data_IF_796840481160
#
_entry.id   IF_796840481160
#
_cell.length_a   1.000
_cell.length_b   1.000
_cell.length_c   1.000
_cell.angle_alpha   90.00
_cell.angle_beta   90.00
_cell.angle_gamma   90.00
#
_symmetry.space_group_name_H-M   'P 1'
#
loop_
_entity.id
_entity.type
_entity.pdbx_description
1 polymer ?
#
# COMPACT_ATOMS: atom_id res chain seq x y z
N UNK A 1 -29.49 -24.28 -22.83
CA UNK A 1 -28.63 -23.25 -23.42
C UNK A 1 -27.98 -23.00 -22.59
N UNK A 2 -27.11 -23.65 -21.26
CA UNK A 2 -26.63 -23.08 -20.07
C UNK A 2 -25.36 -22.05 -20.55
N UNK A 3 -26.48 -20.63 -20.27
CA UNK A 3 -25.12 -19.42 -20.10
C UNK A 3 -23.91 -19.90 -19.43
N UNK A 4 -22.94 -20.09 -19.76
CA UNK A 4 -21.50 -20.27 -18.70
C UNK A 4 -21.30 -19.14 -18.15
N UNK A 5 -21.56 -19.02 -16.80
CA UNK A 5 -21.55 -18.14 -16.02
C UNK A 5 -20.01 -17.75 -15.57
N UNK A 6 -19.52 -17.02 -15.65
CA UNK A 6 -18.35 -15.96 -15.12
C UNK A 6 -17.86 -16.80 -13.65
N UNK A 7 -16.58 -17.37 -13.75
CA UNK A 7 -16.10 -18.18 -12.89
C UNK A 7 -14.86 -16.63 -12.45
N UNK A 8 -15.51 -16.34 -10.97
CA UNK A 8 -14.81 -15.09 -10.25
C UNK A 8 -14.00 -15.54 -9.11
N UNK A 9 -14.29 -16.97 -8.73
CA UNK A 9 -13.57 -17.73 -7.71
C UNK A 9 -12.23 -18.50 -8.06
N UNK A 10 -11.41 -17.95 -7.75
CA UNK A 10 -10.08 -18.13 -8.53
C UNK A 10 -9.79 -19.60 -7.50
N UNK A 11 -9.43 -19.57 -5.99
CA UNK A 11 -8.81 -20.92 -5.11
C UNK A 11 -10.03 -20.56 -3.68
N UNK A 12 -10.37 -21.50 -3.37
CA UNK A 12 -11.08 -21.78 -1.98
C UNK A 12 -10.13 -22.97 -1.39
N UNK A 13 -9.34 -22.71 -0.33
CA UNK A 13 -9.01 -23.76 1.07
C UNK A 13 -10.02 -23.69 2.03
N UNK A 14 -10.66 -24.41 2.18
CA UNK A 14 -11.94 -24.60 3.41
C UNK A 14 -11.74 -25.78 4.01
N UNK A 15 -10.71 -25.50 5.02
CA UNK A 15 -10.70 -26.77 6.08
C UNK A 15 -11.15 -26.11 7.51
N UNK A 16 -11.88 -27.04 7.82
CA UNK A 16 -12.97 -27.22 9.03
C UNK A 16 -13.72 -25.78 9.17
N UNK A 17 -13.22 -25.17 10.44
CA UNK A 17 -14.31 -23.71 10.57
C UNK A 17 -12.80 -22.63 9.94
N UNK A 18 -11.85 -22.40 9.65
CA UNK A 18 -11.19 -21.48 8.71
C UNK A 18 -11.49 -21.72 7.08
N UNK A 19 -11.55 -20.99 6.43
CA UNK A 19 -11.62 -20.75 4.74
C UNK A 19 -10.60 -19.84 4.15
N UNK A 20 -9.81 -19.78 3.42
CA UNK A 20 -8.70 -19.18 2.66
C UNK A 20 -9.46 -18.52 0.72
N UNK A 21 -9.73 -17.41 0.55
CA UNK A 21 -10.15 -17.67 -0.44
C UNK A 21 -9.66 -16.43 -1.73
N UNK A 22 -9.84 -16.62 -2.86
CA UNK A 22 -8.73 -15.72 -3.81
C UNK A 22 -10.22 -15.46 -5.21
N UNK A 23 -10.70 -14.28 -5.15
CA UNK A 23 -11.78 -13.87 -6.03
C UNK A 23 -10.96 -12.82 -7.27
N UNK A 24 -11.24 -12.92 -8.14
CA UNK A 24 -10.49 -12.01 -9.12
C UNK A 24 -12.36 -11.18 -9.71
N UNK A 25 -11.66 -10.08 -9.94
CA UNK A 25 -12.88 -9.17 -10.88
C UNK A 25 -12.76 -9.41 -12.61
N UNK A 26 -11.83 -10.15 -12.35
CA UNK A 26 -12.17 -10.33 -13.94
C UNK A 26 -13.18 -11.57 -14.73
N UNK A 27 -13.38 -11.44 -15.61
CA UNK A 27 -14.57 -12.37 -16.03
C UNK A 27 -13.89 -12.90 -17.45
N UNK A 28 -13.69 -14.27 -17.63
CA UNK A 28 -13.48 -14.76 -18.57
C UNK A 28 -14.44 -15.88 -19.51
N UNK A 29 -15.85 -15.07 -19.76
CA UNK A 29 -16.48 -15.58 -20.72
C UNK A 29 -16.29 -15.04 -21.71
N UNK A 30 -16.42 -15.75 -22.71
CA UNK A 30 -15.86 -15.66 -24.35
C UNK A 30 -16.96 -14.78 -24.75
N UNK A 31 -16.23 -13.69 -25.67
CA UNK A 31 -17.28 -12.99 -26.59
C UNK A 31 -17.80 -11.74 -25.56
N UNK A 32 -17.92 -11.73 -24.57
CA UNK A 32 -18.41 -10.37 -23.76
C UNK A 32 -17.70 -9.29 -22.78
N UNK A 33 -16.19 -9.64 -23.44
CA UNK A 33 -15.55 -8.51 -22.85
C UNK A 33 -14.46 -8.36 -23.51
N UNK A 34 -14.77 -6.77 -24.24
CA UNK A 34 -13.26 -6.54 -24.62
C UNK A 34 -12.23 -6.14 -23.74
N UNK A 35 -10.95 -7.05 -23.82
CA UNK A 35 -10.11 -7.09 -22.97
C UNK A 35 -9.50 -6.24 -22.19
N UNK A 36 -10.12 -5.87 -21.33
CA UNK A 36 -9.86 -4.00 -20.70
C UNK A 36 -11.04 -4.10 -19.59
N UNK A 37 -12.35 -4.46 -19.60
CA UNK A 37 -13.19 -4.40 -18.33
C UNK A 37 -13.20 -5.74 -17.41
N UNK A 38 -13.40 -5.10 -16.14
CA UNK A 38 -13.67 -6.35 -14.95
C UNK A 38 -15.63 -6.30 -14.35
N UNK A 39 -16.06 -7.39 -14.11
CA UNK A 39 -16.61 -7.28 -13.72
C UNK A 39 -17.03 -7.55 -11.91
N UNK A 40 -17.35 -6.24 -11.39
CA UNK A 40 -17.20 -5.76 -9.93
C UNK A 40 -18.51 -6.75 -9.32
N UNK A 41 -19.62 -6.69 -9.71
CA UNK A 41 -20.78 -6.99 -9.64
C UNK A 41 -20.93 -8.32 -9.55
N UNK A 42 -20.48 -9.14 -10.49
CA UNK A 42 -20.35 -10.70 -10.63
C UNK A 42 -19.71 -11.24 -9.11
N UNK A 43 -18.24 -10.64 -9.55
CA UNK A 43 -17.42 -11.06 -8.32
C UNK A 43 -17.84 -10.85 -6.69
N UNK A 44 -18.82 -10.00 -6.59
CA UNK A 44 -19.52 -9.35 -5.22
C UNK A 44 -20.41 -10.14 -4.78
N UNK A 45 -21.26 -10.75 -5.99
CA UNK A 45 -22.17 -11.94 -6.10
C UNK A 45 -21.70 -12.40 -5.77
N UNK A 46 -20.57 -13.28 -6.16
CA UNK A 46 -20.09 -14.47 -5.55
C UNK A 46 -19.39 -14.82 -4.77
N UNK A 47 -18.64 -13.77 -3.67
CA UNK A 47 -18.23 -13.44 -2.26
C UNK A 47 -19.42 -13.48 -1.99
N UNK A 48 -21.01 -12.89 -2.61
CA UNK A 48 -22.53 -13.00 -1.41
C UNK A 48 -22.74 -14.61 -1.24
N UNK A 49 -22.59 -15.07 -2.31
CA UNK A 49 -23.01 -16.75 -2.56
C UNK A 49 -22.78 -17.15 -1.52
N UNK A 50 -21.11 -16.83 -1.66
CA UNK A 50 -20.14 -18.06 -0.82
C UNK A 50 -20.42 -17.90 1.00
N UNK A 51 -20.27 -16.40 1.04
CA UNK A 51 -20.57 -15.88 2.62
C UNK A 51 -21.57 -16.60 3.30
N UNK A 52 -22.63 -16.49 2.13
CA UNK A 52 -24.37 -17.27 2.48
C UNK A 52 -24.31 -18.64 3.25
N UNK A 53 -23.60 -19.41 1.83
CA UNK A 53 -23.36 -20.35 2.21
C UNK A 53 -22.25 -21.38 3.59
N UNK A 54 -21.73 -20.83 4.05
CA UNK A 54 -21.09 -20.70 4.86
C UNK A 54 -20.82 -19.84 6.07
N UNK A 55 -22.05 -19.16 6.63
CA UNK A 55 -22.22 -18.84 7.98
C UNK A 55 -21.43 -18.97 9.38
N UNK A 56 -20.73 -18.46 9.93
CA UNK A 56 -19.82 -18.31 10.93
C UNK A 56 -18.14 -19.11 11.13
N UNK A 57 -17.76 -19.21 9.56
CA UNK A 57 -16.86 -19.57 9.44
C UNK A 57 -15.95 -18.23 9.31
N UNK A 58 -14.32 -18.10 9.37
CA UNK A 58 -13.70 -17.04 10.12
C UNK A 58 -12.47 -17.32 8.85
N UNK A 59 -12.93 -16.14 7.92
CA UNK A 59 -11.71 -16.09 6.43
C UNK A 59 -10.05 -15.80 7.37
N UNK A 60 -9.30 -16.52 7.20
CA UNK A 60 -7.67 -16.58 7.79
C UNK A 60 -7.40 -15.63 6.64
N UNK A 61 -7.75 -15.30 5.55
CA UNK A 61 -7.52 -14.73 4.59
C UNK A 61 -8.33 -14.69 2.96
N UNK A 62 -8.46 -13.05 2.70
CA UNK A 62 -9.40 -13.21 1.77
C UNK A 62 -8.66 -11.89 0.40
N UNK A 63 -8.56 -12.55 -0.26
CA UNK A 63 -7.89 -11.88 -1.72
C UNK A 63 -8.99 -12.03 -3.39
N UNK A 64 -8.65 -10.31 -3.12
CA UNK A 64 -9.79 -10.26 -4.25
C UNK A 64 -8.86 -9.21 -5.34
N UNK A 65 -8.82 -9.39 -6.42
CA UNK A 65 -7.51 -9.16 -7.43
C UNK A 65 -8.05 -9.00 -8.53
N UNK A 66 -7.28 -8.63 -9.64
CA UNK A 66 -7.34 -8.06 -10.93
C UNK A 66 -5.77 -7.99 -11.61
N UNK A 67 -5.64 -8.95 -12.75
CA UNK A 67 -4.52 -8.64 -13.69
C UNK A 67 -4.89 -7.35 -14.86
N UNK A 68 -5.99 -6.95 -14.97
CA UNK A 68 -6.89 -5.74 -15.74
C UNK A 68 -6.97 -4.48 -14.70
N UNK A 69 -6.37 -3.65 -15.70
CA UNK A 69 -6.30 -2.55 -15.09
C UNK A 69 -6.95 -0.88 -15.61
N UNK A 70 -7.75 -1.29 -16.66
CA UNK A 70 -8.59 -0.07 -17.28
C UNK A 70 -9.61 0.54 -16.46
N UNK A 71 -10.56 -0.09 -15.95
CA UNK A 71 -11.89 0.38 -14.89
C UNK A 71 -11.93 -0.61 -14.19
N UNK A 72 -11.90 -0.58 -12.72
CA UNK A 72 -12.48 -0.94 -11.43
C UNK A 72 -12.89 -0.30 -10.39
N UNK A 73 -13.89 -1.09 -9.57
CA UNK A 73 -13.83 -0.77 -8.05
C UNK A 73 -13.89 -1.71 -7.04
N UNK A 74 -13.85 -1.68 -6.22
CA UNK A 74 -13.74 -2.69 -5.15
C UNK A 74 -15.20 -2.61 -4.41
N UNK A 75 -15.70 -1.01 -4.40
CA UNK A 75 -16.93 -0.90 -3.88
C UNK A 75 -18.04 -2.12 -4.02
N UNK A 76 -18.42 -2.80 -5.02
CA UNK A 76 -19.34 -3.78 -4.78
C UNK A 76 -18.97 -4.40 -3.47
N UNK A 77 -17.53 -5.60 -3.60
CA UNK A 77 -17.05 -6.15 -2.93
C UNK A 77 -17.49 -5.60 -1.49
N UNK A 78 -16.89 -4.38 -1.52
CA UNK A 78 -17.02 -4.04 -0.06
C UNK A 78 -18.40 -3.26 0.74
N UNK A 79 -19.50 -3.33 -0.26
CA UNK A 79 -20.67 -3.09 0.19
C UNK A 79 -21.05 -4.97 0.71
N UNK A 80 -20.56 -5.84 0.06
CA UNK A 80 -21.22 -7.17 0.47
C UNK A 80 -20.16 -7.52 1.67
N UNK A 81 -19.12 -7.03 1.85
CA UNK A 81 -18.62 -7.31 3.44
C UNK A 81 -18.90 -6.68 4.35
N UNK A 82 -19.58 -5.30 4.07
CA UNK A 82 -20.31 -4.14 4.99
C UNK A 82 -21.92 -5.24 5.18
N UNK A 83 -22.30 -5.42 4.33
CA UNK A 83 -23.24 -6.34 4.62
C UNK A 83 -23.15 -7.60 5.97
N UNK A 84 -22.55 -9.12 5.51
CA UNK A 84 -22.03 -10.26 6.00
C UNK A 84 -21.84 -9.44 7.35
N UNK A 85 -20.46 -8.48 7.48
CA UNK A 85 -19.55 -8.49 8.74
C UNK A 85 -18.25 -9.71 8.78
N UNK A 86 -18.22 -10.10 7.59
CA UNK A 86 -17.50 -11.56 8.21
C UNK A 86 -16.11 -11.17 8.88
N UNK A 87 -15.53 -12.28 10.11
CA UNK A 87 -14.14 -12.37 10.43
C UNK A 87 -13.02 -12.47 9.34
N UNK A 88 -12.35 -11.51 9.45
CA UNK A 88 -10.82 -12.23 8.55
C UNK A 88 -10.08 -11.06 8.73
N UNK A 89 -8.75 -11.83 8.70
CA UNK A 89 -7.51 -12.12 9.51
C UNK A 89 -6.85 -11.13 8.65
N UNK A 90 -6.77 -11.32 7.29
CA UNK A 90 -5.94 -10.81 5.97
C UNK A 90 -6.69 -10.54 5.07
N UNK A 91 -6.63 -9.20 4.49
CA UNK A 91 -7.53 -8.56 3.35
C UNK A 91 -6.44 -7.86 2.03
N UNK A 92 -6.54 -8.29 1.22
CA UNK A 92 -6.23 -7.88 -0.24
C UNK A 92 -6.56 -7.64 -0.70
N UNK A 93 -6.61 -6.15 -1.68
CA UNK A 93 -7.53 -5.93 -2.41
C UNK A 93 -6.49 -5.27 -3.52
N UNK A 94 -6.56 -5.25 -4.98
CA UNK A 94 -5.90 -4.59 -5.61
C UNK A 94 -5.36 -5.31 -7.38
N UNK A 95 -4.33 -5.19 -8.14
CA UNK A 95 -3.50 -5.78 -8.79
C UNK A 95 -2.72 -6.79 -8.48
N UNK A 96 -2.69 -7.83 -8.84
CA UNK A 96 -2.19 -9.21 -8.56
C UNK A 96 -0.57 -8.80 -8.73
N UNK A 97 0.47 -7.81 -9.42
CA UNK A 97 1.08 -7.39 -9.86
C UNK A 97 1.11 -5.75 -9.83
N UNK A 98 1.82 -5.00 -9.01
CA UNK A 98 2.06 -3.53 -8.90
C UNK A 98 3.40 -2.88 -8.72
N UNK A 99 4.15 -2.09 -9.60
CA UNK A 99 3.24 -1.41 -10.24
C UNK A 99 3.49 -2.08 -12.07
N UNK A 100 2.49 -2.49 -12.79
CA UNK A 100 2.74 -3.02 -14.10
C UNK A 100 2.37 -2.09 -15.19
N UNK A 101 1.89 -1.32 -14.66
CA UNK A 101 1.05 -0.02 -15.68
C UNK A 101 1.91 1.18 -15.97
N UNK A 102 1.99 1.19 -17.37
CA UNK A 102 1.99 2.83 -17.66
C UNK A 102 1.02 3.45 -18.18
N UNK A 103 0.64 4.13 -16.80
CA UNK A 103 -0.35 5.10 -17.33
C UNK A 103 0.01 6.19 -18.38
N UNK A 104 -1.23 5.83 -19.44
CA UNK A 104 -0.96 6.49 -21.03
C UNK A 104 -1.02 7.97 -20.23
N UNK A 105 -0.02 8.70 -21.28
CA UNK A 105 0.18 10.10 -20.94
C UNK A 105 -0.90 10.79 -21.96
N UNK A 106 -1.64 10.39 -22.60
CA UNK A 106 -2.55 11.31 -22.67
C UNK A 106 -3.89 12.08 -21.97
N UNK A 107 -3.51 13.25 -22.34
CA UNK A 107 -4.43 13.73 -21.57
C UNK A 107 -6.02 14.53 -22.60
N UNK A 108 -7.13 13.98 -22.72
CA UNK A 108 -8.38 14.40 -23.20
C UNK A 108 -8.35 15.17 -23.94
N UNK A 109 -8.62 15.32 -25.22
CA UNK A 109 -9.50 16.27 -25.96
C UNK A 109 -11.36 15.82 -25.99
N UNK A 110 -11.54 15.05 -25.30
CA UNK A 110 -12.82 14.24 -25.03
C UNK A 110 -13.16 13.84 -24.48
N UNK A 111 -14.64 13.56 -23.90
CA UNK A 111 -14.63 12.72 -22.02
C UNK A 111 -14.63 11.60 -22.30
N UNK A 112 -14.16 10.33 -23.43
CA UNK A 112 -13.90 8.92 -22.89
C UNK A 112 -12.71 9.27 -23.13
N UNK A 113 -11.32 9.81 -22.95
CA UNK A 113 -10.53 9.76 -22.70
C UNK A 113 -9.50 10.74 -21.54
N UNK A 114 -10.40 11.28 -21.10
CA UNK A 114 -9.82 12.28 -19.20
C UNK A 114 -8.59 11.19 -18.15
N UNK A 115 -8.27 10.10 -18.75
CA UNK A 115 -7.35 9.97 -17.99
C UNK A 115 -7.85 8.74 -16.63
N UNK A 116 -8.90 8.13 -16.91
CA UNK A 116 -10.65 7.75 -16.04
C UNK A 116 -10.54 6.15 -16.77
N UNK A 117 -9.21 5.88 -17.93
CA UNK A 117 -9.20 4.73 -18.49
C UNK A 117 -8.35 3.37 -17.53
N UNK A 118 -7.71 4.22 -17.23
CA UNK A 118 -6.69 3.61 -15.88
C UNK A 118 -7.17 3.53 -14.73
N UNK A 119 -8.29 3.15 -13.93
CA UNK A 119 -8.88 3.73 -12.61
C UNK A 119 -9.19 2.15 -11.91
N UNK A 120 -8.44 2.03 -10.48
CA UNK A 120 -8.60 1.02 -9.94
C UNK A 120 -8.97 1.65 -8.61
N UNK A 121 -10.42 1.27 -8.02
CA UNK A 121 -10.58 2.14 -6.78
C UNK A 121 -11.05 1.51 -5.49
N UNK A 122 -10.52 1.94 -4.64
CA UNK A 122 -10.77 1.08 -3.48
C UNK A 122 -11.53 2.11 -2.08
N UNK A 123 -12.62 2.26 -1.70
CA UNK A 123 -13.21 3.26 -0.48
C UNK A 123 -12.31 2.62 0.71
N UNK A 124 -11.79 3.28 1.02
CA UNK A 124 -10.93 3.04 2.08
C UNK A 124 -11.23 2.83 3.24
N UNK A 125 -11.92 4.28 3.78
CA UNK A 125 -12.74 4.23 4.93
C UNK A 125 -13.84 3.33 5.08
N UNK A 126 -14.71 3.21 3.81
CA UNK A 126 -15.58 2.02 3.84
C UNK A 126 -14.69 0.47 4.57
N UNK A 127 -14.00 -0.31 3.90
CA UNK A 127 -13.05 -1.19 4.47
C UNK A 127 -13.28 -1.01 5.59
N UNK A 128 -12.44 -0.15 6.62
CA UNK A 128 -12.05 -0.39 7.85
C UNK A 128 -13.53 -0.38 8.67
N UNK A 129 -14.46 0.39 8.22
CA UNK A 129 -16.08 0.15 8.71
C UNK A 129 -16.23 -1.32 8.55
N UNK A 130 -16.28 -2.17 7.02
CA UNK A 130 -16.75 -3.53 6.95
C UNK A 130 -16.23 -4.38 7.75
N UNK A 131 -15.01 -4.49 7.73
CA UNK A 131 -14.27 -5.13 8.63
C UNK A 131 -13.44 -4.97 10.25
N UNK A 132 -13.86 -4.86 10.90
CA UNK A 132 -13.14 -4.23 12.21
C UNK A 132 -12.57 -4.76 13.07
N UNK A 133 -12.36 -6.45 12.87
CA UNK A 133 -11.46 -7.43 12.60
C UNK A 133 -10.22 -7.59 12.49
N UNK A 134 -10.28 -6.92 11.28
CA UNK A 134 -8.62 -6.60 10.42
C UNK A 134 -7.37 -7.05 11.37
N UNK A 135 -6.49 -7.83 10.47
CA UNK A 135 -4.97 -8.23 11.19
C UNK A 135 -4.19 -7.47 10.65
N UNK A 136 -4.28 -7.22 8.97
CA UNK A 136 -3.66 -6.93 7.97
C UNK A 136 -4.51 -6.84 6.95
N UNK A 137 -4.04 -5.41 5.86
CA UNK A 137 -4.98 -4.74 4.93
C UNK A 137 -3.59 -4.37 4.01
N UNK A 138 -3.54 -4.88 2.89
CA UNK A 138 -3.09 -5.09 1.52
C UNK A 138 -3.87 -4.14 0.76
N UNK A 139 -3.46 -2.77 -0.03
CA UNK A 139 -4.09 -2.31 -1.17
C UNK A 139 -3.13 -2.36 -2.50
N UNK A 140 -3.48 -2.37 -3.50
CA UNK A 140 -2.88 -2.59 -4.27
C UNK A 140 -3.55 -1.83 -6.07
N UNK A 141 -3.08 -0.35 -5.95
CA UNK A 141 -4.56 0.30 -6.30
C UNK A 141 -3.77 1.04 -7.49
N UNK A 142 -4.49 2.41 -8.23
CA UNK A 142 -3.94 3.46 -8.48
C UNK A 142 -5.11 4.89 -8.25
N UNK A 143 -6.23 4.00 -6.72
CA UNK A 143 -6.79 5.46 -6.77
C UNK A 143 -7.66 4.66 -5.62
N UNK A 144 -6.84 5.25 -4.26
CA UNK A 144 -6.94 4.39 -3.19
C UNK A 144 -7.75 5.71 -2.73
N UNK A 145 -9.35 5.92 -2.44
CA UNK A 145 -9.98 7.02 -2.72
C UNK A 145 -10.62 6.94 -1.42
N UNK A 146 -11.34 7.92 -0.65
CA UNK A 146 -12.47 8.11 0.20
C UNK A 146 -13.42 8.92 -0.25
N UNK A 147 -14.87 8.01 -0.01
CA UNK A 147 -16.12 8.20 -0.89
C UNK A 147 -17.02 9.14 -0.36
N UNK A 148 -16.08 9.66 0.61
CA UNK A 148 -16.96 10.87 1.49
C UNK A 148 -16.12 11.68 2.07
N UNK A 149 -17.17 13.38 1.52
CA UNK A 149 -16.98 14.69 1.73
C UNK A 149 -17.11 15.73 2.76
N UNK A 150 -18.02 14.71 3.32
CA UNK A 150 -18.58 15.38 4.67
C UNK A 150 -17.72 15.86 6.09
N UNK A 151 -17.94 16.49 6.89
CA UNK A 151 -16.99 17.52 7.56
C UNK A 151 -16.41 16.80 9.01
N UNK A 152 -16.63 15.02 9.22
CA UNK A 152 -16.28 14.63 10.12
C UNK A 152 -15.91 13.15 9.74
N UNK A 153 -14.86 13.12 9.08
CA UNK A 153 -13.78 11.85 8.87
C UNK A 153 -13.45 11.43 9.80
N UNK A 154 -14.29 10.73 10.75
CA UNK A 154 -13.65 10.42 12.06
C UNK A 154 -13.28 8.62 11.23
N UNK A 155 -12.74 8.12 11.06
CA UNK A 155 -12.55 6.15 11.50
C UNK A 155 -12.80 5.45 12.07
N UNK A 156 -13.54 4.47 12.37
CA UNK A 156 -13.87 3.81 13.35
C UNK A 156 -12.46 3.24 14.13
N UNK A 157 -12.27 2.96 15.11
CA UNK A 157 -11.13 2.76 15.86
C UNK A 157 -10.63 1.53 15.28
N UNK A 158 -9.90 1.19 14.55
CA UNK A 158 -9.09 0.15 14.57
C UNK A 158 -8.54 -1.02 15.29
N UNK A 159 -8.81 -1.54 16.11
CA UNK A 159 -8.36 -1.99 17.47
C UNK A 159 -7.19 -3.36 16.76
N UNK A 160 -7.61 -3.99 15.65
CA UNK A 160 -6.97 -5.06 15.35
C UNK A 160 -5.82 -5.17 14.47
N UNK A 161 -5.94 -3.86 13.94
CA UNK A 161 -4.80 -3.82 12.30
C UNK A 161 -3.33 -4.08 12.78
N UNK A 162 -2.39 -4.98 12.45
CA UNK A 162 -0.99 -4.80 13.01
C UNK A 162 0.28 -4.46 11.43
N UNK A 163 -0.67 -5.05 10.27
CA UNK A 163 0.19 -4.52 9.44
C UNK A 163 -0.61 -3.73 8.23
N UNK A 164 -0.58 -2.83 7.70
CA UNK A 164 -1.26 -1.49 6.39
C UNK A 164 -0.33 -1.32 5.65
N UNK A 165 -0.65 -2.06 4.32
CA UNK A 165 -0.07 -1.33 3.14
C UNK A 165 -0.79 -0.51 2.02
N UNK A 166 -0.28 0.21 1.95
CA UNK A 166 -1.51 1.54 0.69
C UNK A 166 -0.11 1.53 -0.54
N UNK A 167 -0.33 0.95 -1.69
CA UNK A 167 0.38 1.25 -2.79
C UNK A 167 -0.56 1.75 -3.96
N UNK A 168 -0.58 3.18 -3.99
CA UNK A 168 -0.71 3.97 -4.62
C UNK A 168 0.22 4.43 -5.92
N UNK A 169 -0.25 4.77 -7.21
CA UNK A 169 0.76 5.40 -7.67
C UNK A 169 1.14 6.92 -7.46
N UNK A 170 0.15 7.62 -7.17
CA UNK A 170 -0.17 9.23 -6.40
C UNK A 170 -0.87 8.82 -5.55
N UNK A 171 -1.10 8.62 -4.24
CA UNK A 171 -2.02 8.46 -3.14
C UNK A 171 -2.64 10.06 -2.95
N UNK A 172 -3.79 10.02 -2.84
CA UNK A 172 -4.26 11.15 -2.49
C UNK A 172 -4.15 11.57 -1.21
N UNK A 173 -3.43 13.30 -0.96
CA UNK A 173 -3.03 13.87 0.27
C UNK A 173 -4.01 13.53 1.33
N UNK A 174 -5.25 13.36 1.15
CA UNK A 174 -6.40 13.24 1.76
C UNK A 174 -6.22 12.29 2.52
N UNK A 175 -5.90 11.35 2.01
CA UNK A 175 -5.83 9.89 2.87
C UNK A 175 -4.88 9.56 3.74
N UNK A 176 -3.87 10.42 3.36
CA UNK A 176 -2.66 10.37 4.59
C UNK A 176 -3.07 11.13 5.58
N UNK A 177 -4.13 12.22 5.69
CA UNK A 177 -4.17 12.73 6.63
C UNK A 177 -5.56 12.70 7.66
N UNK A 178 -6.37 11.31 6.66
CA UNK A 178 -7.27 11.07 7.24
C UNK A 178 -6.65 9.79 7.92
N UNK A 179 -5.75 9.11 7.66
CA UNK A 179 -4.83 8.28 8.10
C UNK A 179 -4.34 8.22 9.63
N UNK A 180 -3.48 9.44 9.44
CA UNK A 180 -3.30 10.45 10.70
C UNK A 180 -4.44 11.16 12.05
N UNK A 181 -5.82 11.04 11.48
CA UNK A 181 -6.42 11.81 11.91
C UNK A 181 -6.76 10.15 12.85
N UNK A 182 -6.68 8.96 12.03
CA UNK A 182 -6.96 7.71 12.47
C UNK A 182 -6.14 6.87 14.12
N UNK A 183 -7.36 6.08 14.59
CA UNK A 183 -6.87 5.61 15.70
C UNK A 183 -6.29 4.03 15.43
N UNK A 184 -5.03 3.61 15.42
CA UNK A 184 -4.46 2.33 15.03
C UNK A 184 -3.35 1.77 16.04
N UNK A 185 -4.24 1.39 17.40
CA UNK A 185 -3.14 1.23 18.93
C UNK A 185 -2.41 0.00 18.44
N UNK A 186 -2.53 -1.01 17.38
CA UNK A 186 -1.97 -2.16 17.55
C UNK A 186 -0.68 -2.16 16.31
N UNK A 187 -0.98 -1.09 15.27
CA UNK A 187 -0.31 -1.35 14.02
C UNK A 187 1.26 -1.19 14.11
N UNK A 188 1.65 -2.32 13.74
CA UNK A 188 3.24 -2.55 13.72
C UNK A 188 3.83 -1.54 12.86
N UNK A 189 3.45 -2.15 11.59
CA UNK A 189 3.91 -1.35 10.15
C UNK A 189 2.77 -1.53 9.15
N UNK A 190 3.73 0.32 8.84
CA UNK A 190 3.14 0.62 7.51
C UNK A 190 3.86 0.85 6.94
N UNK A 191 3.17 0.40 5.85
CA UNK A 191 3.83 0.78 4.02
C UNK A 191 2.74 1.34 3.16
N UNK A 192 3.70 3.26 2.66
CA UNK A 192 2.88 3.90 1.98
C UNK A 192 3.87 4.05 0.33
N UNK A 193 2.94 4.00 -0.51
CA UNK A 193 3.61 4.84 -1.44
C UNK A 193 2.51 5.78 -1.97
N UNK A 194 3.56 7.34 -1.16
CA UNK A 194 2.57 8.70 -1.95
C UNK A 194 2.96 8.73 -3.04
N UNK A 195 3.86 8.75 -3.90
CA UNK A 195 4.43 8.54 -5.14
C UNK A 195 5.58 7.77 -6.15
N UNK A 196 5.80 8.33 -7.03
CA UNK A 196 6.84 7.56 -7.82
C UNK A 196 6.92 8.37 -8.66
N UNK A 197 8.37 8.52 -9.86
CA UNK A 197 8.33 9.06 -10.37
C UNK A 197 7.49 9.56 -11.53
N UNK A 198 6.88 10.18 -12.84
CA UNK A 198 6.29 10.90 -13.47
C UNK A 198 4.71 10.77 -13.14
N UNK A 199 4.35 10.50 -11.71
CA UNK A 199 3.10 10.38 -11.74
C UNK A 199 3.18 11.78 -10.10
N UNK A 200 3.94 11.84 -9.54
CA UNK A 200 4.43 12.63 -8.89
C UNK A 200 3.35 12.75 -7.49
N UNK A 201 3.78 12.73 -5.79
CA UNK A 201 2.68 13.34 -5.21
C UNK A 201 2.55 14.20 -5.17
N UNK A 202 0.86 14.54 -5.18
CA UNK A 202 -0.06 15.21 -5.09
C UNK A 202 0.10 16.22 -3.47
N UNK A 203 0.98 16.29 -2.82
CA UNK A 203 1.12 16.20 -1.56
C UNK A 203 2.84 16.94 -1.45
N UNK A 204 2.95 17.09 -0.36
CA UNK A 204 4.38 17.62 0.63
C UNK A 204 4.95 16.93 1.80
N UNK A 205 6.01 16.58 2.04
CA UNK A 205 6.62 16.36 3.34
C UNK A 205 5.66 16.68 4.91
N UNK A 206 4.75 18.10 4.52
CA UNK A 206 4.14 18.55 5.65
C UNK A 206 2.97 17.77 6.06
N UNK A 207 2.27 17.17 5.03
CA UNK A 207 1.06 16.43 5.06
C UNK A 207 1.14 14.87 5.76
N UNK A 208 2.58 14.51 5.57
CA UNK A 208 2.58 13.63 7.08
C UNK A 208 2.57 14.00 8.28
N UNK A 209 2.63 15.17 8.49
CA UNK A 209 3.05 15.49 9.94
C UNK A 209 2.23 14.65 10.56
N UNK A 210 0.73 14.74 10.74
CA UNK A 210 -0.65 14.38 10.86
C UNK A 210 -0.34 12.93 11.89
N UNK A 211 -0.27 11.92 10.59
CA UNK A 211 0.12 10.71 10.57
C UNK A 211 1.82 10.46 11.38
N UNK A 212 2.96 11.13 11.28
CA UNK A 212 4.04 10.97 12.06
C UNK A 212 4.15 11.62 13.70
N UNK A 213 3.17 12.70 14.14
CA UNK A 213 3.03 13.09 15.31
C UNK A 213 1.60 12.49 15.93
N UNK A 214 0.43 12.10 15.37
CA UNK A 214 -0.71 11.32 15.89
C UNK A 214 -0.67 10.44 17.07
N UNK A 215 -1.44 10.52 17.78
CA UNK A 215 -1.49 9.51 18.94
C UNK A 215 -1.91 8.38 18.76
N UNK A 216 -2.50 8.12 17.58
CA UNK A 216 -2.94 6.86 16.90
C UNK A 216 -2.10 5.50 17.34
N UNK A 217 -0.83 5.85 16.92
CA UNK A 217 0.24 4.43 16.21
C UNK A 217 1.28 4.49 17.64
N UNK A 218 0.65 3.74 18.41
CA UNK A 218 1.49 3.94 19.78
C UNK A 218 2.02 2.75 19.42
N UNK A 219 2.24 1.70 18.80
CA UNK A 219 2.43 0.49 18.71
C UNK A 219 3.39 0.44 17.32
N UNK A 220 3.47 1.43 16.42
CA UNK A 220 3.98 1.33 15.01
C UNK A 220 6.05 1.61 15.49
N UNK A 221 6.58 0.64 14.88
CA UNK A 221 7.93 0.68 14.72
C UNK A 221 8.63 0.28 13.36
N UNK A 222 7.62 -0.02 11.87
CA UNK A 222 8.65 -0.13 10.59
C UNK A 222 7.31 0.58 9.99
N UNK A 223 8.16 1.55 9.55
CA UNK A 223 7.39 3.00 8.52
C UNK A 223 8.29 2.42 7.42
N UNK A 224 7.60 2.28 6.14
CA UNK A 224 8.10 2.23 4.49
C UNK A 224 7.48 3.44 4.14
N UNK A 225 8.10 4.42 3.44
CA UNK A 225 7.52 5.00 2.61
C UNK A 225 8.39 5.30 1.15
N UNK A 226 7.81 4.76 -0.06
CA UNK A 226 8.14 5.07 -1.39
C UNK A 226 7.81 6.98 -1.95
N UNK A 227 8.68 7.52 -1.83
CA UNK A 227 8.53 9.17 -1.85
C UNK A 227 8.81 9.38 -3.15
N UNK A 228 8.38 10.33 -4.26
CA UNK A 228 9.35 11.31 -4.23
C UNK A 228 9.59 12.76 -4.24
N UNK A 229 9.38 12.77 -3.06
CA UNK A 229 9.88 14.05 -1.52
C UNK A 229 11.39 13.71 -1.06
N UNK A 230 12.18 14.80 -1.29
CA UNK A 230 13.50 14.32 -1.38
C UNK A 230 13.69 14.82 0.37
N UNK A 231 15.23 16.14 0.66
CA UNK A 231 14.76 16.20 1.72
C UNK A 231 14.66 17.10 2.81
N UNK A 232 13.50 17.44 2.18
CA UNK A 232 12.37 18.03 3.31
C UNK A 232 12.21 16.65 3.99
N UNK A 233 11.43 15.47 3.51
CA UNK A 233 11.11 14.03 4.36
C UNK A 233 12.15 13.69 5.29
N UNK A 234 13.29 14.14 5.14
CA UNK A 234 14.75 13.48 6.27
C UNK A 234 14.17 14.34 7.03
N UNK A 235 13.78 15.56 7.42
CA UNK A 235 13.78 16.96 8.51
C UNK A 235 12.52 16.39 9.18
N UNK A 236 11.33 15.97 8.56
CA UNK A 236 9.98 16.00 9.08
C UNK A 236 9.79 14.57 9.34
N UNK A 237 10.45 13.54 9.31
CA UNK A 237 10.46 12.30 10.06
C UNK A 237 11.65 12.67 11.31
N UNK A 238 12.61 13.53 11.26
CA UNK A 238 13.72 13.62 12.09
C UNK A 238 12.88 14.50 13.24
N UNK A 239 12.26 14.85 12.68
CA UNK A 239 11.45 15.97 13.64
C UNK A 239 9.96 15.70 14.50
N UNK A 240 9.77 14.26 13.98
CA UNK A 240 8.92 13.75 14.22
C UNK A 240 8.43 13.09 15.59
N UNK A 241 7.58 12.83 16.25
CA UNK A 241 7.22 11.69 17.64
C UNK A 241 7.87 10.53 17.10
N UNK A 242 7.10 9.87 15.82
CA UNK A 242 7.50 8.09 15.40
C UNK A 242 8.73 8.05 15.22
N UNK A 243 9.37 9.46 14.03
CA UNK A 243 10.79 8.98 14.12
C UNK A 243 12.03 8.40 14.71
N UNK A 244 11.52 8.97 15.94
CA UNK A 244 12.81 9.01 17.28
C UNK A 244 12.64 7.37 17.93
N UNK A 245 11.19 6.93 17.47
CA UNK A 245 11.00 5.43 17.99
C UNK A 245 11.11 4.55 16.91
N UNK A 246 11.33 4.34 15.39
CA UNK A 246 11.10 3.13 14.86
C UNK A 246 12.46 2.45 14.91
N UNK A 247 11.69 1.32 14.92
CA UNK A 247 12.86 0.08 14.98
C UNK A 247 13.48 0.29 13.58
N UNK A 248 12.56 0.07 11.83
CA UNK A 248 12.85 0.10 10.97
C UNK A 248 12.04 1.37 9.80
N UNK A 249 12.89 2.22 9.74
CA UNK A 249 12.80 2.93 8.86
C UNK A 249 13.44 2.50 6.95
N UNK A 250 12.17 2.65 6.32
CA UNK A 250 12.81 2.14 4.44
C UNK A 250 12.20 2.99 3.85
N UNK A 251 13.02 3.96 3.28
CA UNK A 251 12.51 4.86 2.14
C UNK A 251 12.88 4.18 0.68
N UNK A 252 12.90 3.01 0.48
CA UNK A 252 13.20 2.50 -1.13
C UNK A 252 12.66 3.82 -1.94
N UNK A 253 13.15 3.35 -3.36
CA UNK A 253 12.57 3.53 -4.23
C UNK A 253 11.93 4.85 -4.85
N UNK A 254 12.61 6.03 -4.24
CA UNK A 254 12.46 7.53 -4.02
C UNK A 254 13.53 8.13 -5.03
N UNK A 255 14.08 10.02 -4.74
CA UNK A 255 14.33 10.36 -5.03
C UNK A 255 15.46 11.26 -4.00
N UNK A 256 15.95 10.36 -3.42
CA UNK A 256 17.11 10.63 -1.96
C UNK A 256 18.25 10.90 -3.23
N UNK A 257 18.85 11.98 -2.95
CA UNK A 257 20.41 11.95 -3.48
C UNK A 257 21.52 12.31 -2.37
N UNK A 258 22.26 13.15 -2.97
CA UNK A 258 24.00 13.89 -1.91
C UNK A 258 23.18 14.35 -0.90
N UNK A 259 22.25 15.70 -1.17
CA UNK A 259 22.09 16.00 0.20
C UNK A 259 21.12 15.43 1.06
N UNK A 260 20.05 14.89 1.05
CA UNK A 260 19.26 14.46 1.90
C UNK A 260 19.76 13.11 2.32
N UNK A 261 21.18 12.46 1.84
CA UNK A 261 21.75 11.40 2.47
C UNK A 261 22.90 12.42 3.78
N UNK A 262 23.52 13.37 3.01
CA UNK A 262 24.32 14.12 4.28
C UNK A 262 23.08 14.59 5.33
N UNK A 263 21.79 14.93 5.05
CA UNK A 263 20.73 15.21 6.05
C UNK A 263 20.10 14.39 6.81
N UNK A 264 20.75 13.52 6.66
CA UNK A 264 20.21 12.07 7.10
C UNK A 264 21.25 11.92 8.22
N UNK A 265 22.47 12.03 8.03
CA UNK A 265 24.23 11.73 8.48
C UNK A 265 23.65 13.17 9.77
N UNK A 266 23.75 14.26 9.27
CA UNK A 266 23.27 15.47 10.44
C UNK A 266 22.11 15.22 11.54
N UNK A 267 21.15 14.86 11.16
CA UNK A 267 20.02 14.03 11.84
C UNK A 267 19.80 13.07 12.18
N UNK A 268 20.53 12.18 12.53
CA UNK A 268 20.97 11.08 12.75
C UNK A 268 20.65 10.71 14.52
N UNK A 269 20.71 11.50 15.27
CA UNK A 269 20.68 11.88 16.71
C UNK A 269 19.01 11.67 16.98
N UNK A 270 18.14 12.01 15.95
CA UNK A 270 16.71 12.14 15.96
C UNK A 270 16.21 10.74 15.96
N UNK A 271 16.90 9.44 15.63
CA UNK A 271 16.40 8.20 15.17
C UNK A 271 17.32 7.41 15.94
N UNK A 272 16.62 7.83 17.73
CA UNK A 272 17.76 6.59 18.23
C UNK A 272 17.77 5.28 18.58
N UNK A 273 16.14 5.02 18.29
CA UNK A 273 15.83 3.97 17.99
C UNK A 273 15.77 2.65 16.98
N UNK A 274 16.30 3.25 16.09
CA UNK A 274 16.79 2.86 14.89
C UNK A 274 17.53 1.70 14.34
N UNK A 275 16.94 0.87 14.35
CA UNK A 275 18.01 -0.95 13.74
C UNK A 275 17.87 -1.13 12.30
N UNK A 276 17.00 -0.37 11.82
CA UNK A 276 17.58 -0.43 10.31
C UNK A 276 17.00 0.90 9.31
N UNK A 277 17.91 1.39 8.89
CA UNK A 277 17.51 2.29 7.54
C UNK A 277 17.87 1.83 6.45
N UNK A 278 16.84 1.27 5.59
CA UNK A 278 16.97 1.03 3.75
C UNK A 278 16.28 2.11 2.89
N UNK A 279 17.32 2.71 2.17
CA UNK A 279 17.31 3.55 1.13
C UNK A 279 17.70 3.03 -0.10
N UNK A 280 17.46 1.46 -0.46
CA UNK A 280 17.66 0.94 -1.91
C UNK A 280 16.51 1.82 -2.95
N UNK A 281 17.85 2.21 -3.95
CA UNK A 281 17.09 2.15 -5.13
C UNK A 281 16.85 3.51 -5.31
N UNK A 282 17.46 4.57 -4.60
CA UNK A 282 17.69 6.02 -4.42
C UNK A 282 19.13 6.41 -5.55
N UNK A 283 19.31 7.72 -5.58
CA UNK A 283 20.32 8.45 -6.68
C UNK A 283 21.26 8.13 -5.93
N UNK A 284 21.51 8.30 -4.45
CA UNK A 284 22.49 8.43 -3.47
C UNK A 284 24.05 8.30 -4.87
N UNK A 285 24.69 9.08 -4.35
CA UNK A 285 26.03 9.23 -4.88
C UNK A 285 26.84 8.48 -4.13
N UNK A 286 28.36 7.75 -4.43
CA UNK A 286 28.79 6.89 -4.48
C UNK A 286 29.67 7.68 -2.64
N UNK A 287 30.44 8.72 -2.71
CA UNK A 287 30.72 10.05 -1.71
C UNK A 287 29.54 9.62 -0.65
N UNK A 288 28.34 10.22 -0.51
CA UNK A 288 27.37 10.24 0.02
C UNK A 288 26.83 9.10 1.04
N UNK A 289 26.84 7.67 -0.16
CA UNK A 289 26.60 6.62 0.59
C UNK A 289 27.70 6.04 1.17
N UNK A 290 28.70 6.14 0.90
CA UNK A 290 29.55 5.79 2.15
C UNK A 290 29.70 6.79 3.13
N UNK A 291 29.03 8.24 3.24
CA UNK A 291 29.02 8.69 4.49
C UNK A 291 28.16 8.21 5.52
N UNK A 292 26.83 8.06 4.79
CA UNK A 292 25.82 7.69 5.20
C UNK A 292 26.18 6.10 6.15
N UNK A 293 26.53 5.06 5.36
CA UNK A 293 27.05 4.03 5.73
C UNK A 293 28.07 4.12 7.17
N UNK A 294 29.25 4.73 6.97
CA UNK A 294 30.06 4.88 8.13
C UNK A 294 29.13 5.75 9.58
N UNK A 295 28.25 6.67 9.39
CA UNK A 295 27.73 6.94 10.13
C UNK A 295 26.74 5.73 11.50
N UNK A 296 26.32 4.61 10.47
CA UNK A 296 25.90 3.92 11.32
C UNK A 296 26.19 2.70 10.59
N UNK A 297 27.38 1.38 10.48
CA UNK A 297 27.28 0.66 9.59
C UNK A 297 26.40 -0.70 9.71
N UNK A 298 25.98 -0.92 10.66
CA UNK A 298 24.96 -2.32 11.18
C UNK A 298 23.26 -1.49 10.90
N UNK A 299 23.33 -0.74 10.82
CA UNK A 299 21.92 -0.25 10.18
C UNK A 299 21.43 0.18 9.48
N UNK A 300 22.41 0.75 8.83
CA UNK A 300 22.15 1.52 7.05
C UNK A 300 22.22 0.39 6.29
N UNK A 301 21.21 0.14 5.38
CA UNK A 301 21.40 -0.69 4.04
C UNK A 301 21.35 -0.04 2.49
N UNK A 302 22.12 0.30 2.13
CA UNK A 302 22.26 1.12 0.78
C UNK A 302 21.51 0.59 -0.47
N UNK A 303 21.35 -1.11 0.05
CA UNK A 303 21.18 -1.87 -1.70
C UNK A 303 21.80 -0.85 -3.08
N UNK A 304 20.88 -1.22 -4.00
CA UNK A 304 21.10 -0.75 -5.34
C UNK A 304 20.95 0.56 -5.50
N UNK A 305 21.82 1.59 -5.95
CA UNK A 305 21.77 3.10 -5.69
C UNK A 305 21.77 3.11 -7.96
N UNK A 306 21.00 4.24 -8.10
CA UNK A 306 21.22 4.60 -9.44
C UNK A 306 21.73 6.09 -9.96
N UNK A 307 22.86 6.11 -10.77
CA UNK A 307 23.42 7.60 -11.01
C UNK A 307 22.43 8.17 -11.88
N UNK A 308 22.13 9.11 -11.53
CA UNK A 308 21.33 10.39 -12.82
C UNK A 308 21.49 10.42 -14.02
N UNK A 309 21.59 9.64 -15.19
CA UNK A 309 21.99 9.67 -16.21
C UNK A 309 20.72 11.00 -16.68
N UNK A 310 21.57 11.99 -17.17
CA UNK A 310 20.69 13.40 -18.06
C UNK A 310 18.74 13.23 -18.50
N UNK A 311 18.37 12.04 -18.22
CA UNK A 311 17.18 11.72 -18.58
C UNK A 311 17.36 11.86 -16.75
N UNK A 312 15.58 12.35 -15.97
CA UNK A 312 15.52 12.43 -15.19
C UNK A 312 15.27 10.92 -14.26
N UNK A 313 15.89 10.83 -13.11
CA UNK A 313 15.62 9.54 -12.39
C UNK A 313 14.72 8.49 -12.38
N UNK A 314 14.74 7.70 -13.28
CA UNK A 314 13.68 7.03 -13.59
C UNK A 314 13.88 6.09 -12.63
N UNK A 315 12.81 5.56 -11.64
CA UNK A 315 12.69 4.70 -10.86
C UNK A 315 11.39 4.08 -11.24
N UNK A 316 11.54 2.87 -11.72
CA UNK A 316 10.50 1.38 -11.38
C UNK A 316 11.01 0.61 -10.56
N UNK A 317 9.92 0.91 -9.34
CA UNK A 317 10.22 -0.58 -7.88
C UNK A 317 9.68 -1.40 -8.74
N UNK A 318 10.63 -2.69 -8.81
CA UNK A 318 9.83 -4.27 -9.19
C UNK A 318 8.33 -4.33 -8.62
N UNK A 319 7.98 -5.30 -9.90
CA UNK A 319 6.52 -6.04 -9.25
C UNK A 319 6.67 -6.33 -7.75
N UNK A 320 5.75 -6.39 -7.02
CA UNK A 320 5.03 -6.55 -5.90
C UNK A 320 3.59 -7.16 -6.16
N UNK A 321 3.29 -8.49 -5.22
CA UNK A 321 2.50 -9.11 -5.07
C UNK A 321 1.70 -8.66 -3.62
N UNK A 322 0.11 -9.14 -3.41
CA UNK A 322 -0.33 -8.32 -2.57
C UNK A 322 0.20 -8.52 -1.02
N UNK A 323 0.47 -9.96 -0.68
CA UNK A 323 1.28 -10.47 0.32
C UNK A 323 2.75 -10.36 0.44
N UNK A 324 3.44 -10.42 -0.57
CA UNK A 324 4.97 -10.10 -0.93
C UNK A 324 5.32 -8.46 -0.50
N UNK A 325 6.20 -8.87 0.83
CA UNK A 325 6.68 -7.67 1.15
C UNK A 325 8.46 -7.73 1.41
N UNK A 326 9.12 -7.38 0.08
CA UNK A 326 10.13 -6.81 -0.42
C UNK A 326 11.19 -7.64 0.43
N UNK A 327 11.36 -9.26 0.49
CA UNK A 327 11.88 -10.01 1.28
C UNK A 327 13.31 -9.88 1.15
N UNK A 328 13.59 -9.20 2.32
CA UNK A 328 14.96 -8.84 3.21
C UNK A 328 15.07 -9.05 4.61
N UNK A 329 13.73 -9.85 4.93
CA UNK A 329 13.58 -10.24 6.40
C UNK A 329 14.55 -11.55 6.71
N UNK A 330 15.88 -12.13 6.21
CA UNK A 330 16.79 -12.41 6.98
C UNK A 330 17.44 -11.72 7.82
N UNK A 331 16.70 -11.13 8.91
CA UNK A 331 16.92 -11.39 10.47
C UNK A 331 16.88 -12.63 11.31
N UNK A 332 17.66 -13.63 10.61
CA UNK A 332 18.05 -14.51 11.92
C UNK A 332 19.57 -14.73 11.76
N UNK A 333 20.13 -13.69 12.93
CA UNK A 333 21.12 -12.95 13.47
C UNK A 333 20.36 -13.76 15.14
N UNK A 334 20.33 -15.28 15.13
CA UNK A 334 20.86 -16.19 16.50
C UNK A 334 21.76 -16.40 16.72
N UNK A 335 22.02 -16.23 18.02
CA UNK A 335 23.77 -16.48 18.72
C UNK A 335 24.12 -17.90 17.89
N UNK A 336 24.87 -18.12 16.95
CA UNK A 336 25.61 -19.30 17.31
C UNK A 336 26.47 -19.74 17.96
N UNK A 337 25.85 -20.74 19.15
CA UNK A 337 26.47 -21.33 19.83
C UNK A 337 27.14 -22.83 19.39
#
# INVERSE_FOLDING_TARGET
MYSAACDHLRRVDDRGSYAELHLTLECDRAGVVTSRDVDEDHCAAALDRWLRAHPGRTLTELVVTTSRVHNGSFAPVVDVLARHRPEIVRLGLGALLFPDFERGDHAPTTPSGDGSSWRLSVPLDRVFAAVPALGELVVQCNDIALVDTGPSRVWPKTAHLRRLVLRDEAIDPAVVSALGAGSFPRLESLELWLGRFGYGWGGSARDLLPLLNGPGFESLRRLTLVSDVSDELVDVLADSALGARLWSLRLPFGVLDADAALRLCERWSAFGELRRLDVTGNAIPAAAARALRSKAPDVVNLGRQYVHVDEDPYFAPPLVSLFDAWSSDTCDGGPRH
#
